data_IF_164664583285
#
_entry.id   IF_164664583285
#
_cell.length_a   1.000
_cell.length_b   1.000
_cell.length_c   1.000
_cell.angle_alpha   90.00
_cell.angle_beta   90.00
_cell.angle_gamma   90.00
#
_symmetry.space_group_name_H-M   'P 1'
#
loop_
_entity.id
_entity.type
_entity.pdbx_description
1 polymer ?
#
# COMPACT_ATOMS: atom_id res chain seq x y z
N UNK A 1 -1.26 -40.35 -2.18
CA UNK A 1 -2.31 -39.47 -2.10
C UNK A 1 -1.44 -38.36 -2.76
N UNK A 2 -1.76 -37.91 -4.27
CA UNK A 2 -1.34 -36.68 -5.07
C UNK A 2 -2.17 -35.81 -4.58
N UNK A 3 -1.22 -34.65 -3.50
CA UNK A 3 -1.84 -33.07 -2.93
C UNK A 3 -2.50 -32.66 -4.86
N UNK A 4 -3.13 -31.68 -4.68
CA UNK A 4 -3.69 -31.50 -6.28
C UNK A 4 -3.13 -30.29 -6.26
N UNK A 5 -2.42 -30.31 -7.64
CA UNK A 5 -1.54 -29.55 -7.35
C UNK A 5 -2.28 -27.50 -8.10
N UNK A 6 -2.01 -26.75 -7.12
CA UNK A 6 -2.61 -25.74 -7.12
C UNK A 6 -2.45 -24.92 -8.55
N UNK A 7 -3.77 -25.08 -9.36
CA UNK A 7 -3.57 -24.18 -11.07
C UNK A 7 -3.61 -22.76 -10.58
N UNK A 8 -2.39 -22.00 -10.72
CA UNK A 8 -2.11 -20.69 -10.65
C UNK A 8 -2.48 -20.47 -12.15
N UNK A 9 -3.81 -19.44 -11.74
CA UNK A 9 -4.26 -18.27 -12.87
C UNK A 9 -3.65 -17.12 -13.08
N UNK A 10 -3.06 -17.14 -14.58
CA UNK A 10 -1.75 -16.04 -14.54
C UNK A 10 -3.65 -14.86 -15.20
N UNK A 11 -3.79 -13.56 -14.40
CA UNK A 11 -4.52 -12.66 -14.69
C UNK A 11 -4.08 -11.65 -15.08
N UNK A 12 -4.83 -11.03 -15.88
CA UNK A 12 -4.59 -9.30 -16.11
C UNK A 12 -5.80 -8.54 -15.57
N UNK A 13 -5.29 -7.45 -14.78
CA UNK A 13 -6.02 -6.80 -14.13
C UNK A 13 -7.29 -6.06 -14.63
N UNK A 14 -7.41 -6.43 -16.57
CA UNK A 14 -8.33 -6.37 -16.95
C UNK A 14 -10.09 -6.87 -16.42
N UNK A 15 -9.67 -8.02 -16.31
CA UNK A 15 -10.85 -8.86 -15.93
C UNK A 15 -11.67 -9.04 -14.65
N UNK A 16 -11.93 -7.68 -14.25
CA UNK A 16 -12.76 -7.62 -12.83
C UNK A 16 -14.13 -8.58 -12.77
N UNK A 17 -14.57 -8.86 -13.61
CA UNK A 17 -16.02 -9.89 -13.64
C UNK A 17 -15.44 -11.19 -13.47
N UNK A 18 -14.73 -11.96 -13.92
CA UNK A 18 -14.40 -13.24 -13.55
C UNK A 18 -13.18 -13.45 -12.22
N UNK A 19 -12.79 -12.57 -11.90
CA UNK A 19 -11.88 -12.16 -10.86
C UNK A 19 -12.66 -12.89 -9.76
N UNK A 20 -13.60 -11.83 -9.16
CA UNK A 20 -14.55 -12.41 -8.08
C UNK A 20 -14.90 -14.13 -7.77
N UNK A 21 -15.20 -13.86 -8.66
CA UNK A 21 -15.87 -15.56 -9.09
C UNK A 21 -14.41 -16.54 -9.06
N UNK A 22 -13.29 -16.38 -9.40
CA UNK A 22 -12.11 -17.30 -9.32
C UNK A 22 -11.64 -17.02 -8.15
N UNK A 23 -11.05 -16.29 -7.45
CA UNK A 23 -11.25 -15.89 -5.82
C UNK A 23 -12.03 -16.68 -5.02
N UNK A 24 -13.29 -16.63 -5.24
CA UNK A 24 -14.30 -17.31 -4.45
C UNK A 24 -14.34 -18.86 -4.68
N UNK A 25 -13.42 -19.71 -5.93
CA UNK A 25 -12.76 -20.35 -5.81
C UNK A 25 -11.74 -21.18 -5.31
N UNK A 26 -11.14 -20.11 -4.18
CA UNK A 26 -10.01 -20.69 -4.05
C UNK A 26 -8.99 -20.96 -4.79
N UNK A 27 -8.79 -20.78 -6.21
CA UNK A 27 -7.47 -20.30 -7.00
C UNK A 27 -6.94 -19.23 -6.48
N UNK A 28 -5.37 -20.16 -6.97
CA UNK A 28 -4.26 -19.00 -6.74
C UNK A 28 -3.97 -18.32 -7.52
N UNK A 29 -4.29 -16.87 -7.58
CA UNK A 29 -4.32 -15.54 -9.11
C UNK A 29 -2.83 -14.98 -8.93
N UNK A 30 -2.45 -14.75 -10.00
CA UNK A 30 -1.02 -14.52 -10.41
C UNK A 30 -1.09 -13.32 -11.48
N UNK A 31 -0.25 -12.12 -11.02
CA UNK A 31 -0.24 -11.38 -12.58
C UNK A 31 0.89 -11.62 -13.07
N UNK A 32 0.92 -11.50 -14.55
CA UNK A 32 1.95 -11.54 -15.23
C UNK A 32 3.30 -11.23 -14.60
N UNK A 33 3.72 -9.84 -14.00
CA UNK A 33 4.52 -9.32 -13.72
C UNK A 33 4.70 -9.90 -11.95
N UNK A 34 3.91 -11.02 -11.55
CA UNK A 34 4.46 -11.69 -10.64
C UNK A 34 5.08 -13.03 -10.95
N UNK A 35 5.03 -13.50 -12.05
CA UNK A 35 5.29 -14.71 -12.70
C UNK A 35 6.59 -14.50 -12.97
N UNK A 36 6.54 -13.28 -13.94
CA UNK A 36 7.98 -13.15 -14.69
C UNK A 36 8.95 -12.76 -13.36
N UNK A 37 8.82 -12.18 -12.48
CA UNK A 37 10.20 -11.83 -11.26
C UNK A 37 10.48 -13.24 -10.90
N UNK A 38 8.70 -13.99 -10.67
CA UNK A 38 9.87 -15.35 -9.74
C UNK A 38 10.54 -15.85 -10.62
N UNK A 39 10.19 -16.37 -12.21
CA UNK A 39 10.91 -17.02 -12.43
C UNK A 39 12.23 -16.37 -12.89
N UNK A 40 12.23 -15.11 -13.03
CA UNK A 40 13.56 -14.56 -13.07
C UNK A 40 14.53 -14.66 -11.61
N UNK A 41 14.06 -15.14 -10.48
CA UNK A 41 14.60 -14.72 -9.25
C UNK A 41 14.61 -16.52 -8.61
N UNK A 42 14.47 -17.01 -9.07
CA UNK A 42 14.59 -19.12 -9.72
C UNK A 42 14.05 -19.23 -7.91
N UNK A 43 12.28 -18.66 -7.30
CA UNK A 43 11.76 -18.37 -6.49
C UNK A 43 10.24 -19.20 -6.81
N UNK A 44 9.91 -19.36 -5.46
CA UNK A 44 8.41 -20.09 -5.66
C UNK A 44 7.09 -19.08 -5.95
N UNK A 45 6.25 -19.46 -6.57
CA UNK A 45 5.13 -18.61 -6.42
C UNK A 45 4.66 -18.29 -5.24
N UNK A 46 3.44 -17.49 -5.22
CA UNK A 46 3.33 -16.86 -3.65
C UNK A 46 2.03 -17.87 -3.41
N UNK A 47 1.81 -17.70 -2.54
CA UNK A 47 0.19 -18.45 -2.07
C UNK A 47 -0.76 -18.27 -0.92
N UNK A 48 -1.61 -16.89 -1.61
CA UNK A 48 -1.58 -15.60 -0.91
C UNK A 48 -3.46 -15.35 -1.50
N UNK A 49 -3.66 -15.93 -2.55
CA UNK A 49 -5.01 -15.78 -3.42
C UNK A 49 -4.83 -14.85 -4.29
N UNK A 50 -4.32 -13.89 -4.32
CA UNK A 50 -4.14 -12.88 -5.20
C UNK A 50 -2.43 -11.95 -5.25
N UNK A 51 -2.12 -12.07 -5.82
CA UNK A 51 -0.58 -11.49 -6.00
C UNK A 51 -0.32 -10.84 -7.49
N UNK A 52 -0.79 -9.50 -7.88
CA UNK A 52 -0.54 -8.69 -9.17
C UNK A 52 0.99 -9.00 -9.51
N UNK A 53 1.67 -8.48 -8.56
CA UNK A 53 3.31 -8.01 -8.70
C UNK A 53 3.83 -8.24 -7.32
N UNK A 54 4.90 -7.98 -7.19
CA UNK A 54 5.99 -7.92 -6.01
C UNK A 54 6.61 -6.80 -5.54
N UNK A 55 5.89 -5.81 -6.10
CA UNK A 55 6.18 -4.41 -5.59
C UNK A 55 6.47 -4.19 -4.71
N UNK A 56 6.02 -4.29 -3.41
CA UNK A 56 5.93 -4.38 -2.43
C UNK A 56 6.87 -5.38 -1.41
N UNK A 57 7.27 -6.31 -2.20
CA UNK A 57 7.67 -7.80 -1.41
C UNK A 57 8.73 -7.42 -0.34
N UNK A 58 8.95 -7.80 1.24
CA UNK A 58 9.61 -7.04 2.15
C UNK A 58 9.27 -5.60 2.74
N UNK A 59 8.35 -5.19 1.79
CA UNK A 59 7.85 -3.39 2.66
C UNK A 59 6.48 -4.14 3.58
N UNK A 60 6.67 -3.10 4.69
CA UNK A 60 5.73 -3.25 5.68
C UNK A 60 5.08 -1.85 5.81
N UNK A 61 3.72 -2.02 5.67
CA UNK A 61 3.18 -0.37 5.43
C UNK A 61 2.17 -0.42 7.17
N UNK A 62 2.38 1.05 7.75
CA UNK A 62 1.39 1.08 8.57
C UNK A 62 0.26 2.38 7.98
N UNK A 63 -1.11 2.02 7.52
CA UNK A 63 -2.14 3.43 7.72
C UNK A 63 -2.80 4.28 8.89
N UNK A 64 -2.77 5.57 8.83
CA UNK A 64 -2.96 6.21 9.64
C UNK A 64 -3.76 7.06 9.22
N UNK A 65 -5.23 7.67 10.17
CA UNK A 65 -6.41 8.71 9.46
C UNK A 65 -7.25 8.02 9.04
N UNK A 66 -7.23 6.82 8.13
CA UNK A 66 -8.25 6.32 7.41
C UNK A 66 -9.72 5.68 8.02
N UNK A 67 -10.23 5.78 7.53
CA UNK A 67 -11.76 4.83 7.82
C UNK A 67 -11.59 3.22 7.76
N UNK A 68 -12.53 2.18 8.08
CA UNK A 68 -11.97 1.18 8.01
C UNK A 68 -12.37 0.59 6.76
N UNK A 69 -13.03 0.97 6.24
CA UNK A 69 -13.55 0.81 4.49
C UNK A 69 -12.41 1.29 3.99
N UNK A 70 -11.18 2.25 4.10
CA UNK A 70 -10.10 2.78 3.23
C UNK A 70 -9.11 2.03 4.06
N UNK A 71 -8.92 1.38 4.70
CA UNK A 71 -7.82 0.78 5.13
C UNK A 71 -8.51 -0.65 4.89
N UNK A 72 -9.28 -0.90 4.59
CA UNK A 72 -9.36 -2.73 3.71
C UNK A 72 -9.30 -2.36 2.38
N UNK A 73 -9.11 -1.19 1.91
CA UNK A 73 -8.52 -1.51 0.39
C UNK A 73 -7.17 -1.10 0.25
N UNK A 74 -6.39 -0.02 1.22
CA UNK A 74 -5.12 -0.10 1.32
C UNK A 74 -4.89 -2.07 1.48
N UNK A 75 -5.09 -2.64 2.53
CA UNK A 75 -4.79 -3.75 2.44
C UNK A 75 -4.81 -4.82 1.64
N UNK A 76 -5.93 -4.50 0.84
CA UNK A 76 -6.06 -5.46 -0.32
C UNK A 76 -5.06 -4.98 -1.47
N UNK A 77 -4.51 -3.46 -1.53
CA UNK A 77 -3.19 -3.26 -2.68
C UNK A 77 -1.71 -3.59 -1.59
N UNK A 78 -1.86 -3.21 -0.90
CA UNK A 78 -0.50 -3.89 0.12
C UNK A 78 -0.32 -5.19 -0.73
N UNK A 79 -1.17 -6.16 0.14
CA UNK A 79 -1.13 -7.29 0.08
C UNK A 79 -1.57 -7.93 -1.52
N UNK A 80 -1.89 -7.44 -2.42
CA UNK A 80 -1.75 -8.19 -3.65
C UNK A 80 -0.47 -7.92 -4.40
N UNK A 81 0.73 -6.82 -4.05
CA UNK A 81 1.56 -6.31 -4.09
C UNK A 81 2.89 -7.07 -3.41
N UNK A 82 2.30 -7.94 -2.62
CA UNK A 82 3.59 -8.81 -1.83
C UNK A 82 4.03 -8.14 -0.50
N UNK A 83 3.26 -6.64 -0.19
CA UNK A 83 3.64 -6.58 1.27
C UNK A 83 2.71 -6.90 2.01
N UNK A 84 3.11 -6.04 3.18
CA UNK A 84 2.35 -6.69 4.91
C UNK A 84 1.45 -5.16 5.19
N UNK A 85 0.55 -5.12 5.45
CA UNK A 85 -0.24 -3.79 6.69
C UNK A 85 -0.28 -4.35 7.73
N UNK A 86 1.00 -3.42 9.05
CA UNK A 86 0.53 -3.71 10.03
C UNK A 86 -0.62 -2.95 10.41
N UNK A 87 -1.49 -3.52 11.37
CA UNK A 87 -2.51 -2.86 12.57
C UNK A 87 -1.90 -1.92 13.40
N UNK A 88 -0.69 -2.30 13.92
CA UNK A 88 -0.01 -1.21 15.08
C UNK A 88 0.96 -0.80 14.97
N UNK A 89 1.49 0.15 15.64
CA UNK A 89 2.91 0.88 15.03
C UNK A 89 4.07 0.06 15.96
N UNK A 90 5.23 -0.21 14.67
CA UNK A 90 6.38 -0.65 14.88
C UNK A 90 7.68 0.03 14.63
N UNK A 91 8.16 -0.34 14.72
CA UNK A 91 9.66 0.38 14.50
C UNK A 91 9.69 -0.28 13.28
N UNK A 92 9.92 -1.65 12.83
CA UNK A 92 9.79 -2.38 11.94
C UNK A 92 9.01 -2.06 10.47
N UNK A 93 8.23 -1.07 10.64
CA UNK A 93 8.00 -0.67 9.14
C UNK A 93 8.44 0.34 8.25
N UNK A 94 8.33 -0.11 7.06
CA UNK A 94 8.86 0.79 6.14
C UNK A 94 8.50 1.80 5.85
N UNK A 95 6.94 1.98 5.83
CA UNK A 95 6.59 3.70 4.98
C UNK A 95 5.04 3.84 6.11
N UNK A 96 4.73 4.98 6.39
CA UNK A 96 3.44 5.39 7.07
C UNK A 96 2.75 5.57 5.91
N UNK A 97 1.51 5.26 5.65
CA UNK A 97 0.82 5.92 4.94
C UNK A 97 -0.42 6.60 5.97
N UNK A 98 -0.42 8.04 5.65
CA UNK A 98 -1.48 9.27 6.43
C UNK A 98 -2.17 9.90 5.31
N UNK A 99 -3.21 9.78 6.09
CA UNK A 99 -4.41 10.73 5.31
C UNK A 99 -4.11 12.28 4.84
N UNK A 100 -3.51 12.63 6.39
CA UNK A 100 -3.04 13.78 6.24
C UNK A 100 -2.34 14.53 7.65
N UNK A 101 -1.67 15.47 8.26
CA UNK A 101 -1.14 15.52 9.23
C UNK A 101 -2.01 15.48 10.18
N UNK A 102 -3.35 15.54 10.33
CA UNK A 102 -4.18 15.18 11.58
C UNK A 102 -3.94 13.72 12.26
N UNK A 103 -3.69 12.78 10.87
CA UNK A 103 -3.63 11.24 11.35
C UNK A 103 -3.03 10.99 12.65
N UNK A 104 -3.37 10.45 13.29
CA UNK A 104 -3.19 9.95 15.26
C UNK A 104 -1.89 9.46 15.24
N UNK A 105 -1.29 8.72 13.95
CA UNK A 105 0.50 8.38 13.94
C UNK A 105 1.33 9.00 13.44
N UNK A 106 0.86 10.09 13.09
CA UNK A 106 1.80 10.84 12.12
C UNK A 106 2.67 11.62 12.48
N UNK A 107 2.77 12.38 14.10
CA UNK A 107 3.74 12.67 14.85
C UNK A 107 4.18 11.38 15.30
N UNK A 108 4.00 10.36 16.04
CA UNK A 108 4.65 9.19 15.94
C UNK A 108 6.11 9.13 15.21
N UNK A 109 5.44 8.93 13.64
CA UNK A 109 6.00 8.14 12.44
C UNK A 109 7.23 9.49 12.18
N UNK A 110 7.04 10.74 12.57
CA UNK A 110 8.03 12.05 12.21
C UNK A 110 8.76 12.07 13.53
N UNK A 111 8.46 11.92 15.03
CA UNK A 111 9.48 12.04 16.02
C UNK A 111 10.12 10.77 16.49
N UNK A 112 9.50 9.84 16.20
CA UNK A 112 10.18 8.12 16.91
C UNK A 112 10.56 7.37 15.47
N UNK A 113 9.69 6.86 14.82
CA UNK A 113 10.19 5.80 13.40
C UNK A 113 10.99 6.49 12.43
N UNK A 114 11.23 7.73 12.50
CA UNK A 114 11.76 8.30 11.35
C UNK A 114 11.51 7.79 10.40
N UNK A 115 10.31 6.85 9.83
CA UNK A 115 9.99 6.70 8.59
C UNK A 115 9.72 7.74 7.37
N UNK A 116 9.70 7.44 6.04
CA UNK A 116 8.70 7.82 5.09
C UNK A 116 6.85 8.24 5.57
N UNK A 117 6.32 9.61 5.37
CA UNK A 117 5.20 9.50 5.50
C UNK A 117 4.74 9.65 4.59
N UNK A 118 4.02 9.20 3.98
CA UNK A 118 3.09 9.33 2.25
C UNK A 118 2.13 9.49 2.02
N UNK A 119 1.26 10.01 1.11
CA UNK A 119 -0.35 9.86 1.01
C UNK A 119 -0.61 8.36 0.40
N UNK A 120 -2.07 8.06 -0.01
CA UNK A 120 -2.22 6.93 -0.22
C UNK A 120 -1.85 7.42 -2.03
N UNK A 121 -2.07 8.00 -2.63
CA UNK A 121 -1.32 8.35 -4.09
C UNK A 121 -0.18 7.61 -4.13
N UNK A 122 0.43 7.69 -3.11
CA UNK A 122 1.86 7.31 -3.66
C UNK A 122 1.70 5.48 -3.90
N UNK A 123 1.08 4.96 -2.48
CA UNK A 123 0.53 3.74 -2.87
C UNK A 123 -0.18 2.51 -3.77
N UNK A 124 -1.09 3.66 -4.92
CA UNK A 124 -1.69 3.98 -5.86
C UNK A 124 -0.94 3.73 -7.21
N UNK A 125 0.44 4.67 -7.12
CA UNK A 125 1.02 4.98 -8.19
C UNK A 125 1.98 3.74 -8.18
N UNK A 126 2.68 3.17 -7.04
CA UNK A 126 2.62 1.75 -6.85
C UNK A 126 2.64 0.51 -7.42
N UNK A 127 1.09 0.09 -7.32
CA UNK A 127 0.53 -0.43 -7.83
C UNK A 127 0.49 -0.07 -9.34
N UNK A 128 0.05 0.83 -9.84
CA UNK A 128 0.15 1.28 -11.70
C UNK A 128 1.26 1.03 -12.27
N UNK A 129 2.80 1.06 -11.44
CA UNK A 129 3.89 1.11 -11.79
C UNK A 129 4.43 -0.51 -12.02
N UNK A 130 3.39 -1.18 -10.87
CA UNK A 130 4.65 -2.17 -10.44
C UNK A 130 5.37 -2.17 -9.85
N UNK A 131 5.93 -1.19 -8.95
CA UNK A 131 7.65 -1.04 -8.21
C UNK A 131 7.20 -0.11 -7.41
N UNK A 132 8.01 0.00 -6.09
CA UNK A 132 8.41 1.20 -5.27
C UNK A 132 8.77 2.19 -5.73
N UNK A 133 7.59 3.22 -6.07
CA UNK A 133 8.26 4.77 -6.87
C UNK A 133 8.88 5.84 -6.08
N UNK A 134 9.76 6.87 -6.24
CA UNK A 134 10.22 7.77 -5.09
C UNK A 134 8.74 8.19 -4.54
N UNK A 135 9.28 8.66 -2.85
CA UNK A 135 8.41 8.91 -2.06
C UNK A 135 8.40 10.56 -1.95
N UNK A 136 9.54 11.15 -2.38
CA UNK A 136 9.39 12.45 -2.77
C UNK A 136 7.82 13.51 -2.62
N UNK A 137 7.74 13.55 -4.17
CA UNK A 137 6.32 13.83 -4.96
C UNK A 137 5.13 13.14 -3.54
N UNK A 138 5.33 12.42 -2.96
CA UNK A 138 3.52 11.59 -2.17
C UNK A 138 4.00 11.84 -0.71
N UNK A 139 4.82 13.31 -0.34
CA UNK A 139 5.01 13.47 1.23
C UNK A 139 3.48 14.18 1.76
N UNK A 140 3.35 13.47 3.06
CA UNK A 140 2.13 14.27 3.56
C UNK A 140 2.83 16.04 4.07
N UNK A 141 1.99 16.80 3.42
CA UNK A 141 2.26 18.07 3.68
C UNK A 141 2.07 18.40 5.02
N UNK A 142 2.94 19.24 5.37
CA UNK A 142 2.50 19.50 7.29
C UNK A 142 1.53 20.14 7.32
N UNK A 143 0.59 20.77 6.71
CA UNK A 143 -0.78 21.55 7.10
C UNK A 143 -1.95 20.79 6.28
N UNK A 144 -1.61 19.72 5.48
CA UNK A 144 -2.60 19.07 5.42
C UNK A 144 -3.43 18.32 6.24
N UNK A 145 -4.66 18.41 6.30
CA UNK A 145 -6.15 18.23 6.67
C UNK A 145 -6.05 19.14 7.90
N UNK A 146 -5.62 20.44 7.76
CA UNK A 146 -5.94 21.93 8.73
C UNK A 146 -6.96 22.68 8.37
N UNK A 147 -7.45 23.13 9.22
CA UNK A 147 -8.55 24.53 9.00
C UNK A 147 -7.73 25.38 9.86
N UNK A 148 -7.10 26.30 8.83
CA UNK A 148 -6.24 27.18 9.41
C UNK A 148 -7.30 28.88 9.39
N UNK A 149 -7.20 29.25 10.47
CA UNK A 149 -7.79 30.63 10.74
C UNK A 149 -6.95 31.44 11.14
N UNK A 150 -6.90 32.85 11.36
CA UNK A 150 -6.19 33.31 11.77
C UNK A 150 -6.73 34.88 12.22
N UNK A 151 -6.33 35.63 13.60
CA UNK A 151 -7.04 36.71 14.06
C UNK A 151 -6.10 37.83 14.31
N UNK A 152 -5.89 38.92 14.18
CA UNK A 152 -5.14 39.69 14.74
C UNK A 152 -3.86 40.13 14.32
N UNK A 153 -3.35 39.88 13.05
CA UNK A 153 -2.14 40.23 12.66
C UNK A 153 -2.38 41.65 11.65
N UNK A 154 -1.54 42.22 11.80
CA UNK A 154 -1.15 43.58 11.18
C UNK A 154 -1.07 43.38 9.65
N UNK A 155 -1.37 44.32 8.78
CA UNK A 155 -1.67 43.46 7.32
C UNK A 155 -0.84 43.90 6.44
N UNK A 156 0.68 44.32 7.06
CA UNK A 156 1.61 44.04 6.47
C UNK A 156 2.25 43.16 6.75
N UNK A 157 2.47 41.71 7.22
CA UNK A 157 2.46 40.73 8.18
C UNK A 157 2.08 39.63 7.19
N UNK A 158 1.52 39.70 6.45
CA UNK A 158 1.10 38.61 5.42
C UNK A 158 2.12 38.50 4.24
N UNK A 159 2.87 37.35 4.20
CA UNK A 159 3.85 36.92 2.78
C UNK A 159 3.30 36.61 1.75
#
# INVERSE_FOLDING_TARGET
MLKPKPFALVVDSCFQAKFEDLRAKGCNLLGPQCVMSCAKEHRPLPQQGYTCCLAMDGVKILASGFQEDEKVEIGKLVSAMGGVLHTKASLDVSFVIAKNALAAKYKWALNISKKPIVSFSWLQQCWIEHRVVPQEGYRVLPFSGLNISVSGIPAGCVL
#
